data_IF_323512524073
#
_entry.id   IF_323512524073
#
_cell.length_a   1.000
_cell.length_b   1.000
_cell.length_c   1.000
_cell.angle_alpha   90.00
_cell.angle_beta   90.00
_cell.angle_gamma   90.00
#
_symmetry.space_group_name_H-M   'P 1'
#
loop_
_entity.id
_entity.type
_entity.pdbx_description
1 polymer ?
#
# COMPACT_ATOMS: atom_id res chain seq x y z
N UNK A 1 -8.48 -2.40 11.92
CA UNK A 1 -7.57 -1.18 11.68
C UNK A 1 -6.59 -1.60 12.83
N UNK A 2 -5.39 -1.73 12.77
CA UNK A 2 -3.72 -1.66 13.46
C UNK A 2 -3.74 -0.82 14.75
N UNK A 3 -2.85 -1.08 15.39
CA UNK A 3 -3.00 -0.46 16.89
C UNK A 3 -2.54 1.13 16.32
N UNK A 4 -1.64 1.28 15.68
CA UNK A 4 -1.17 2.23 15.24
C UNK A 4 -1.67 3.71 14.32
N UNK A 5 -3.07 3.35 13.71
CA UNK A 5 -3.95 4.36 13.18
C UNK A 5 -4.83 4.52 14.70
N UNK A 6 -5.56 3.25 15.18
CA UNK A 6 -6.43 3.72 16.54
C UNK A 6 -5.50 4.62 17.52
N UNK A 7 -4.31 4.73 17.66
CA UNK A 7 -3.74 5.99 18.32
C UNK A 7 -3.16 6.79 18.22
N UNK A 8 -3.57 7.25 16.35
CA UNK A 8 -3.05 8.68 15.63
C UNK A 8 -4.84 8.85 15.87
N UNK A 9 -5.83 8.35 16.10
CA UNK A 9 -6.65 8.99 15.93
C UNK A 9 -7.12 9.06 16.71
N UNK A 10 -6.84 8.65 18.23
CA UNK A 10 -7.63 9.09 19.77
C UNK A 10 -6.25 9.96 20.13
N UNK A 11 -5.15 10.23 19.79
CA UNK A 11 -3.94 11.80 19.72
C UNK A 11 -4.85 12.52 19.28
N UNK A 12 -5.68 12.40 17.72
CA UNK A 12 -6.03 13.47 17.24
C UNK A 12 -7.33 13.87 17.83
N UNK A 13 -8.15 13.00 18.07
CA UNK A 13 -9.65 13.51 19.18
C UNK A 13 -9.25 14.14 20.34
N UNK A 14 -7.84 13.50 20.83
CA UNK A 14 -7.56 14.14 22.29
C UNK A 14 -6.79 15.87 21.84
N UNK A 15 -6.53 16.19 21.01
CA UNK A 15 -5.76 17.35 20.42
C UNK A 15 -7.05 18.36 20.27
N UNK A 16 -7.93 18.07 19.69
CA UNK A 16 -9.10 18.77 19.06
C UNK A 16 -9.77 19.09 20.30
N UNK A 17 -10.32 18.27 21.02
CA UNK A 17 -11.00 18.23 22.05
C UNK A 17 -10.39 19.11 23.49
N UNK A 18 -9.15 19.26 23.58
CA UNK A 18 -8.25 19.69 24.20
C UNK A 18 -8.12 21.12 23.99
N UNK A 19 -7.59 21.72 22.52
CA UNK A 19 -8.04 22.56 22.26
C UNK A 19 -9.23 23.29 21.90
N UNK A 20 -10.38 23.11 21.81
CA UNK A 20 -11.75 23.48 21.70
C UNK A 20 -12.09 23.87 22.88
N UNK A 21 -11.65 23.26 24.13
CA UNK A 21 -12.13 23.33 25.00
C UNK A 21 -11.59 24.64 25.92
N UNK A 22 -10.33 24.67 25.95
CA UNK A 22 -9.19 25.33 26.19
C UNK A 22 -10.00 26.76 25.88
N UNK A 23 -9.99 27.00 24.20
CA UNK A 23 -9.90 28.17 23.29
C UNK A 23 -11.59 28.55 23.87
N UNK A 24 -12.49 27.63 24.46
CA UNK A 24 -13.71 28.24 24.41
C UNK A 24 -13.94 28.70 25.95
N UNK A 25 -13.25 28.11 26.86
CA UNK A 25 -13.11 28.86 27.76
C UNK A 25 -12.01 30.10 28.43
N UNK A 26 -11.53 30.33 27.27
CA UNK A 26 -10.40 31.19 27.20
C UNK A 26 -11.35 32.93 26.67
N UNK A 27 -12.10 32.37 25.70
CA UNK A 27 -13.19 33.08 25.03
C UNK A 27 -14.56 34.03 26.32
N UNK A 28 -14.47 32.55 26.60
CA UNK A 28 -15.97 32.90 27.86
C UNK A 28 -15.09 33.73 29.06
N UNK A 29 -13.68 33.32 29.25
CA UNK A 29 -13.58 33.90 30.72
C UNK A 29 -13.25 35.54 30.02
N UNK A 30 -12.86 36.09 28.85
CA UNK A 30 -12.30 37.05 28.32
C UNK A 30 -13.51 37.75 28.45
N UNK A 31 -14.72 37.09 27.96
CA UNK A 31 -15.92 38.38 27.63
C UNK A 31 -16.24 38.46 29.21
N UNK A 32 -16.49 37.99 30.20
CA UNK A 32 -16.56 37.79 31.51
C UNK A 32 -16.24 38.90 31.82
N UNK A 33 -15.48 38.60 32.27
CA UNK A 33 -13.83 39.80 32.71
C UNK A 33 -14.54 41.44 32.15
N UNK A 34 -14.44 41.27 30.57
CA UNK A 34 -14.92 42.71 30.16
C UNK A 34 -15.91 43.04 30.54
N UNK A 35 -17.41 42.43 30.57
CA UNK A 35 -18.61 42.52 31.27
C UNK A 35 -18.80 42.86 32.68
N UNK A 36 -17.46 42.80 33.13
CA UNK A 36 -17.29 43.04 35.07
C UNK A 36 -16.85 44.38 34.82
N UNK A 37 -16.08 44.68 34.12
CA UNK A 37 -14.93 46.07 34.01
C UNK A 37 -15.98 46.77 33.41
N UNK A 38 -17.06 46.77 32.67
CA UNK A 38 -18.26 47.99 32.22
C UNK A 38 -19.16 48.26 32.90
N UNK A 39 -19.53 46.84 33.60
CA UNK A 39 -20.53 46.81 35.46
C UNK A 39 -20.13 48.05 36.35
N UNK A 40 -18.79 47.57 36.30
CA UNK A 40 -18.02 48.51 37.26
C UNK A 40 -17.90 49.93 37.28
N UNK A 41 -17.82 49.99 35.87
CA UNK A 41 -17.25 51.81 35.16
C UNK A 41 -18.80 52.74 35.54
N UNK A 42 -19.62 51.91 34.83
CA UNK A 42 -21.15 52.25 34.99
C UNK A 42 -21.65 52.37 36.23
N UNK A 43 -21.32 51.62 37.19
CA UNK A 43 -21.88 51.40 38.31
C UNK A 43 -21.34 52.56 39.39
N UNK A 44 -19.68 52.58 39.07
CA UNK A 44 -19.20 54.20 39.59
C UNK A 44 -20.11 55.15 39.15
N UNK A 45 -20.36 55.47 37.85
CA UNK A 45 -20.81 56.78 37.54
C UNK A 45 -22.17 56.97 37.92
N UNK A 46 -23.11 55.53 38.12
CA UNK A 46 -24.37 55.87 38.82
C UNK A 46 -24.19 56.46 40.59
N UNK A 47 -23.39 55.51 40.89
CA UNK A 47 -22.68 56.38 42.66
C UNK A 47 -22.34 57.28 42.87
N UNK A 48 -21.92 58.26 41.76
CA UNK A 48 -21.22 59.37 41.53
C UNK A 48 -22.15 60.83 41.23
N UNK A 49 -23.81 60.62 40.16
CA UNK A 49 -24.53 60.64 40.13
C UNK A 49 -25.45 60.84 41.37
N UNK A 50 -25.55 60.05 42.23
CA UNK A 50 -26.45 59.61 43.32
C UNK A 50 -25.46 60.31 44.70
N UNK A 51 -24.45 60.89 44.57
CA UNK A 51 -23.63 61.41 45.50
C UNK A 51 -23.62 63.37 45.62
N UNK A 52 -23.60 63.63 44.05
CA UNK A 52 -23.21 64.86 44.28
C UNK A 52 -23.95 65.54 44.00
N UNK A 53 -23.85 66.98 44.83
CA UNK A 53 -24.68 68.39 44.72
C UNK A 53 -25.17 69.18 43.24
N UNK A 54 -24.28 68.35 41.89
CA UNK A 54 -24.30 69.05 40.64
C UNK A 54 -25.71 68.42 40.00
N UNK A 55 -25.47 69.31 38.53
CA UNK A 55 -26.90 68.73 37.81
C UNK A 55 -26.89 67.26 37.45
N UNK A 56 -27.73 66.41 37.74
CA UNK A 56 -27.45 64.95 37.42
C UNK A 56 -27.52 64.88 35.60
N UNK A 57 -28.25 65.53 35.06
CA UNK A 57 -27.96 65.69 33.54
C UNK A 57 -26.65 65.96 32.71
N UNK A 58 -25.66 67.20 33.41
CA UNK A 58 -24.45 67.67 32.97
C UNK A 58 -23.51 66.70 33.53
N UNK A 59 -23.85 66.23 34.56
CA UNK A 59 -22.80 65.71 35.08
C UNK A 59 -22.08 63.65 34.54
N UNK A 60 -23.72 63.22 33.91
CA UNK A 60 -23.66 62.03 33.30
C UNK A 60 -22.84 62.53 32.24
N UNK A 61 -23.32 63.45 31.63
CA UNK A 61 -22.28 63.31 29.86
C UNK A 61 -20.70 63.63 30.44
N UNK A 62 -20.48 64.44 31.54
CA UNK A 62 -19.13 64.51 31.85
C UNK A 62 -18.54 63.21 32.42
N UNK A 63 -19.51 62.54 33.16
CA UNK A 63 -18.70 61.20 33.55
C UNK A 63 -18.50 60.53 32.14
N UNK A 64 -19.09 60.38 31.70
CA UNK A 64 -19.14 59.58 29.98
C UNK A 64 -18.22 59.75 28.94
N UNK A 65 -17.75 61.33 28.82
CA UNK A 65 -16.51 61.58 28.48
C UNK A 65 -15.59 61.43 28.62
N UNK A 66 -15.04 61.70 29.91
CA UNK A 66 -13.91 61.61 30.88
C UNK A 66 -13.59 60.41 31.45
N UNK A 67 -15.05 58.90 31.34
CA UNK A 67 -14.59 58.13 31.88
C UNK A 67 -13.51 56.95 31.05
N UNK A 68 -12.69 56.02 31.34
CA UNK A 68 -11.59 55.20 30.59
C UNK A 68 -12.22 54.44 29.41
N UNK A 69 -13.55 54.05 29.71
CA UNK A 69 -14.56 53.52 28.55
C UNK A 69 -15.79 54.21 28.53
N UNK A 70 -15.79 54.87 27.40
CA UNK A 70 -16.63 56.06 27.21
C UNK A 70 -18.18 55.52 26.39
N UNK A 71 -18.61 55.76 27.50
CA UNK A 71 -20.16 55.03 27.47
C UNK A 71 -21.14 56.37 27.30
N UNK A 72 -22.17 56.19 26.87
CA UNK A 72 -23.35 56.37 26.00
C UNK A 72 -24.21 57.01 27.01
N UNK A 73 -24.73 58.00 27.39
CA UNK A 73 -25.74 58.77 28.27
C UNK A 73 -27.48 59.21 27.76
N UNK A 74 -28.21 58.57 27.42
CA UNK A 74 -29.36 59.25 27.42
C UNK A 74 -30.60 59.66 28.52
N UNK A 75 -31.48 60.53 28.16
CA UNK A 75 -32.56 60.83 28.95
C UNK A 75 -33.78 59.85 28.38
N UNK A 76 -34.17 59.42 29.15
CA UNK A 76 -36.36 58.47 29.70
C UNK A 76 -37.13 59.88 29.72
N UNK A 77 -37.87 60.58 28.57
CA UNK A 77 -39.01 61.11 29.34
C UNK A 77 -40.07 60.08 30.58
N UNK A 78 -40.99 60.74 30.95
CA UNK A 78 -42.38 60.24 31.34
C UNK A 78 -43.29 59.46 30.62
N UNK A 79 -43.27 59.76 28.92
CA UNK A 79 -43.79 58.96 28.42
C UNK A 79 -42.83 57.78 27.33
N UNK A 80 -41.74 57.40 28.24
CA UNK A 80 -41.07 56.58 27.53
C UNK A 80 -39.73 56.87 26.46
N UNK A 81 -39.69 58.21 26.21
CA UNK A 81 -38.92 58.53 24.96
C UNK A 81 -37.25 58.58 24.99
N UNK A 82 -36.52 58.05 24.26
CA UNK A 82 -35.06 58.22 24.67
C UNK A 82 -34.56 59.42 23.90
N UNK A 83 -33.94 59.91 24.70
CA UNK A 83 -33.29 61.53 24.21
C UNK A 83 -31.94 61.18 24.50
N UNK A 84 -31.17 61.01 23.49
CA UNK A 84 -29.45 60.93 23.76
C UNK A 84 -28.94 62.24 24.31
N UNK A 85 -27.96 62.07 25.35
CA UNK A 85 -27.42 63.72 25.53
C UNK A 85 -25.92 63.10 25.22
N UNK A 86 -24.99 62.18 24.79
CA UNK A 86 -23.46 62.76 24.38
C UNK A 86 -23.73 61.90 23.18
N UNK A 87 -22.82 62.10 22.17
CA UNK A 87 -22.09 61.34 20.92
C UNK A 87 -21.35 59.90 21.76
N UNK A 88 -22.14 58.94 22.02
CA UNK A 88 -21.28 58.01 22.41
C UNK A 88 -20.96 57.06 21.48
N UNK A 89 -20.57 55.39 21.27
CA UNK A 89 -20.03 54.91 20.30
C UNK A 89 -21.01 53.85 20.52
N UNK A 90 -22.37 54.10 20.97
CA UNK A 90 -23.20 53.57 20.84
C UNK A 90 -24.83 53.78 20.63
N UNK A 91 -25.59 53.43 19.76
CA UNK A 91 -26.81 53.48 19.35
C UNK A 91 -27.68 52.48 19.83
N UNK A 92 -28.66 52.79 20.62
CA UNK A 92 -29.78 52.25 21.65
C UNK A 92 -30.83 52.32 19.93
N UNK A 93 -31.20 51.04 19.41
CA UNK A 93 -31.77 51.30 17.95
C UNK A 93 -33.85 51.59 18.94
N UNK A 94 -34.35 51.38 19.32
CA UNK A 94 -35.16 50.96 20.28
C UNK A 94 -35.19 51.77 21.76
N UNK A 95 -35.90 52.26 22.15
CA UNK A 95 -36.27 52.68 23.81
C UNK A 95 -36.95 51.56 25.03
N UNK A 96 -35.67 51.05 25.63
CA UNK A 96 -35.93 50.21 26.47
C UNK A 96 -37.29 50.23 27.20
N UNK A 97 -38.23 49.51 27.49
CA UNK A 97 -39.28 49.39 28.15
C UNK A 97 -39.41 49.90 29.64
N UNK A 98 -40.55 50.30 30.35
CA UNK A 98 -40.08 50.42 31.71
C UNK A 98 -39.93 48.59 32.29
N UNK A 99 -40.28 47.94 32.14
CA UNK A 99 -39.75 46.74 32.67
C UNK A 99 -38.24 46.47 32.72
N UNK A 100 -37.42 46.92 32.05
CA UNK A 100 -35.90 47.08 31.52
C UNK A 100 -35.51 48.16 32.20
N UNK A 101 -36.20 49.13 32.69
CA UNK A 101 -35.27 50.56 33.13
C UNK A 101 -35.51 50.20 34.30
N UNK A 102 -36.61 49.85 35.00
CA UNK A 102 -37.23 49.43 36.53
C UNK A 102 -35.70 48.42 37.08
N UNK A 103 -35.18 47.60 35.99
CA UNK A 103 -34.31 46.61 36.52
C UNK A 103 -33.01 47.22 36.79
N UNK A 104 -32.57 47.36 35.37
CA UNK A 104 -31.94 48.86 35.12
C UNK A 104 -31.18 49.24 36.16
N UNK A 105 -32.18 50.17 37.10
CA UNK A 105 -31.90 50.73 38.25
C UNK A 105 -31.32 49.94 39.43
N UNK A 106 -31.45 48.79 39.54
CA UNK A 106 -30.58 47.98 40.61
C UNK A 106 -29.15 47.19 40.06
N UNK A 107 -29.05 46.88 38.89
CA UNK A 107 -28.30 46.21 38.02
C UNK A 107 -27.63 46.16 36.83
N UNK A 108 -26.57 46.11 36.37
CA UNK A 108 -26.57 45.99 35.03
C UNK A 108 -27.00 45.08 34.30
N UNK A 109 -27.63 45.97 33.20
CA UNK A 109 -28.58 44.71 32.34
C UNK A 109 -28.16 44.70 30.64
N UNK A 110 -28.01 43.49 30.20
CA UNK A 110 -27.67 43.42 28.86
C UNK A 110 -29.10 44.07 27.95
N UNK A 111 -29.38 45.01 27.15
CA UNK A 111 -30.07 45.21 26.38
C UNK A 111 -29.65 45.33 24.90
N UNK A 112 -30.56 44.78 23.71
CA UNK A 112 -29.57 44.48 23.03
C UNK A 112 -28.41 44.27 22.58
N UNK A 113 -27.71 45.23 21.61
CA UNK A 113 -26.22 44.89 21.87
C UNK A 113 -25.16 45.90 22.85
N UNK A 114 -26.16 46.91 23.99
CA UNK A 114 -25.08 47.10 24.71
C UNK A 114 -25.52 46.52 26.40
N UNK A 115 -24.67 47.31 27.03
CA UNK A 115 -24.92 47.39 28.68
C UNK A 115 -25.46 48.62 28.79
N UNK A 116 -26.55 48.22 30.07
CA UNK A 116 -27.37 49.29 30.51
C UNK A 116 -27.39 49.67 31.96
N UNK A 117 -27.54 50.76 32.46
CA UNK A 117 -27.82 50.99 33.72
C UNK A 117 -29.06 52.58 33.58
N UNK A 118 -29.42 52.15 35.00
CA UNK A 118 -30.62 53.50 35.17
C UNK A 118 -30.26 53.94 36.08
N UNK A 119 -30.63 55.44 36.48
CA UNK A 119 -30.17 56.55 37.61
C UNK A 119 -31.78 57.37 37.52
N UNK A 120 -32.68 57.26 38.71
CA UNK A 120 -33.88 58.07 38.58
C UNK A 120 -33.60 59.41 38.85
N UNK A 121 -33.91 60.33 37.80
CA UNK A 121 -33.88 61.76 37.49
C UNK A 121 -34.76 62.03 38.54
N UNK A 122 -35.93 62.09 38.42
CA UNK A 122 -37.29 62.67 38.77
C UNK A 122 -38.40 61.26 38.74
N UNK A 123 -39.72 61.62 39.37
CA UNK A 123 -41.00 60.51 39.34
C UNK A 123 -41.19 60.72 37.87
N UNK A 124 -41.26 58.71 37.35
CA UNK A 124 -41.26 58.79 35.94
C UNK A 124 -40.15 59.04 35.10
N UNK A 125 -39.13 59.63 35.09
CA UNK A 125 -37.79 60.52 34.35
C UNK A 125 -36.05 59.42 34.81
N UNK A 126 -36.27 59.65 33.97
CA UNK A 126 -34.27 58.19 34.12
C UNK A 126 -33.27 58.89 32.95
N UNK A 127 -32.27 59.20 34.08
CA UNK A 127 -30.96 58.90 33.34
C UNK A 127 -30.44 57.29 32.76
N UNK A 128 -30.28 57.20 31.83
CA UNK A 128 -29.75 55.64 30.91
C UNK A 128 -28.21 55.84 30.77
N UNK A 129 -27.58 55.11 31.32
CA UNK A 129 -25.95 54.41 31.19
C UNK A 129 -26.04 53.47 30.22
N UNK A 130 -25.53 54.06 29.32
CA UNK A 130 -25.24 52.08 27.96
C UNK A 130 -24.09 52.27 27.34
N UNK A 131 -23.65 51.42 27.40
CA UNK A 131 -22.21 50.94 26.48
C UNK A 131 -22.17 49.42 25.54
N UNK A 132 -21.67 49.87 24.58
CA UNK A 132 -21.91 48.98 23.02
C UNK A 132 -20.82 48.35 23.90
N UNK A 133 -21.50 46.57 22.99
CA UNK A 133 -20.74 45.92 23.32
C UNK A 133 -20.43 45.06 21.79
N UNK A 134 -20.58 46.33 20.93
CA UNK A 134 -20.68 45.93 19.35
C UNK A 134 -19.50 45.35 19.09
N UNK A 135 -18.17 45.86 19.40
CA UNK A 135 -16.93 45.33 19.52
C UNK A 135 -16.54 44.42 19.84
N UNK A 136 -17.09 43.89 20.72
CA UNK A 136 -16.94 42.63 21.77
C UNK A 136 -17.49 41.57 21.19
N UNK A 137 -18.52 41.61 20.59
CA UNK A 137 -18.95 40.66 19.67
C UNK A 137 -17.81 40.58 18.43
N UNK A 138 -17.98 41.01 18.08
CA UNK A 138 -16.96 41.16 16.87
C UNK A 138 -15.87 40.92 16.94
N UNK A 139 -15.01 41.21 17.83
CA UNK A 139 -14.10 40.07 18.27
C UNK A 139 -14.11 38.84 18.94
N UNK A 140 -15.41 38.65 19.60
CA UNK A 140 -15.50 37.18 19.79
C UNK A 140 -15.62 36.42 18.82
N UNK A 141 -16.45 37.03 17.93
CA UNK A 141 -17.20 36.12 16.60
C UNK A 141 -15.60 36.17 15.63
N UNK A 142 -14.68 36.57 15.47
CA UNK A 142 -13.22 36.67 14.52
C UNK A 142 -12.43 35.56 15.54
N UNK A 143 -12.37 35.37 16.95
CA UNK A 143 -12.05 34.12 17.90
C UNK A 143 -12.38 33.36 17.37
N UNK A 144 -13.92 32.84 17.59
CA UNK A 144 -14.59 31.60 17.23
C UNK A 144 -14.04 31.04 15.47
N UNK A 145 -14.32 32.27 14.70
CA UNK A 145 -13.87 31.74 13.35
C UNK A 145 -11.98 31.56 13.58
N UNK A 146 -11.40 31.96 13.85
CA UNK A 146 -10.00 31.52 13.81
C UNK A 146 -9.99 29.74 14.70
N UNK A 147 -10.39 29.70 15.59
CA UNK A 147 -10.29 28.25 16.21
C UNK A 147 -11.06 27.17 15.61
N UNK A 148 -12.13 27.39 14.87
CA UNK A 148 -12.40 26.60 13.37
C UNK A 148 -11.92 26.76 12.33
N UNK A 149 -11.44 27.28 12.24
CA UNK A 149 -10.27 27.68 11.06
C UNK A 149 -9.32 26.19 11.65
N UNK A 150 -8.53 26.92 12.55
CA UNK A 150 -7.11 26.11 12.96
C UNK A 150 -7.91 24.07 13.27
N UNK A 151 -9.02 23.82 13.84
CA UNK A 151 -9.27 22.74 14.40
C UNK A 151 -9.58 22.39 12.55
N UNK A 152 -10.22 23.04 12.02
CA UNK A 152 -10.05 22.29 10.49
C UNK A 152 -8.83 21.70 9.84
N UNK A 153 -8.04 22.92 10.37
CA UNK A 153 -6.40 22.25 9.52
C UNK A 153 -5.73 21.01 10.35
N UNK A 154 -6.14 21.15 12.05
CA UNK A 154 -5.62 20.13 12.39
C UNK A 154 -6.39 18.45 11.95
N UNK A 155 -7.53 18.69 11.79
CA UNK A 155 -8.04 17.53 11.14
C UNK A 155 -7.85 16.99 9.77
N UNK A 156 -7.67 18.05 8.84
CA UNK A 156 -6.84 17.60 7.50
C UNK A 156 -6.01 16.90 7.47
N UNK A 157 -4.79 17.50 7.97
CA UNK A 157 -3.24 17.05 8.73
C UNK A 157 -3.60 15.66 9.35
N UNK A 158 -4.35 15.33 10.20
CA UNK A 158 -4.13 14.14 10.31
C UNK A 158 -5.02 13.10 9.44
N UNK A 159 -5.89 13.09 9.12
CA UNK A 159 -6.47 12.57 8.01
C UNK A 159 -5.56 12.59 6.34
N UNK A 160 -5.05 13.23 6.60
CA UNK A 160 -3.61 12.69 5.54
C UNK A 160 -2.42 11.81 6.04
N UNK A 161 -1.89 12.47 7.49
CA UNK A 161 -1.31 11.54 8.00
C UNK A 161 -1.85 9.85 7.73
N UNK A 162 -2.80 9.60 8.64
CA UNK A 162 -3.52 8.02 8.65
C UNK A 162 -4.01 7.90 7.27
N UNK A 163 -4.15 8.45 5.70
CA UNK A 163 -4.09 8.33 4.92
C UNK A 163 -2.51 7.29 4.52
N UNK A 164 -1.16 8.31 4.42
CA UNK A 164 -0.50 7.67 3.98
C UNK A 164 0.27 6.88 5.27
N UNK A 165 0.07 6.86 6.27
CA UNK A 165 0.31 5.94 7.27
C UNK A 165 -0.52 4.17 6.62
N UNK A 166 -1.76 4.26 6.09
CA UNK A 166 -2.36 3.21 5.80
C UNK A 166 -1.96 2.75 4.27
N UNK A 167 -1.48 3.43 3.64
CA UNK A 167 -0.46 3.08 2.34
C UNK A 167 0.41 2.41 2.69
N UNK A 168 1.30 2.65 3.32
CA UNK A 168 2.70 2.51 3.84
C UNK A 168 2.47 0.88 4.39
N UNK A 169 1.68 0.88 5.35
CA UNK A 169 1.17 -0.68 6.09
C UNK A 169 1.09 -1.43 4.58
N UNK A 170 0.24 -1.29 3.80
CA UNK A 170 -0.37 -2.20 2.63
C UNK A 170 1.29 -2.71 1.96
N UNK A 171 1.95 -1.49 1.36
CA UNK A 171 3.06 -2.07 0.67
C UNK A 171 3.74 -2.91 1.83
N UNK A 172 4.49 -2.84 2.73
CA UNK A 172 5.00 -3.34 4.02
C UNK A 172 4.49 -5.11 4.28
N UNK A 173 2.82 -4.84 4.32
CA UNK A 173 2.25 -6.60 4.24
C UNK A 173 2.65 -6.96 2.98
N UNK A 174 2.17 -6.52 1.82
CA UNK A 174 2.53 -7.33 0.23
C UNK A 174 4.33 -7.66 0.06
N UNK A 175 4.89 -6.85 0.98
CA UNK A 175 6.35 -7.27 0.69
C UNK A 175 6.36 -8.56 1.41
N UNK A 176 6.24 -8.28 2.76
CA UNK A 176 6.53 -9.19 3.72
C UNK A 176 5.56 -10.40 3.32
N UNK A 177 4.55 -10.82 2.77
CA UNK A 177 3.71 -11.35 2.21
C UNK A 177 4.76 -12.01 0.76
N UNK A 178 5.32 -11.58 0.10
CA UNK A 178 6.34 -12.08 -1.16
C UNK A 178 7.44 -12.77 -0.67
N UNK A 179 8.16 -11.83 0.43
CA UNK A 179 9.26 -12.73 1.12
C UNK A 179 9.51 -14.02 1.51
N UNK A 180 7.80 -14.41 2.54
CA UNK A 180 7.57 -15.31 3.36
C UNK A 180 6.93 -16.70 2.17
N UNK A 181 6.42 -16.32 0.89
CA UNK A 181 6.06 -16.83 -0.29
C UNK A 181 7.35 -17.32 -0.61
N UNK A 182 8.34 -16.04 -1.47
CA UNK A 182 9.67 -17.09 -1.76
C UNK A 182 10.58 -18.10 -0.42
N UNK A 183 10.60 -17.55 0.61
CA UNK A 183 11.08 -18.54 1.19
C UNK A 183 10.48 -19.97 1.51
N UNK A 184 9.08 -19.67 1.71
CA UNK A 184 8.16 -21.10 1.65
C UNK A 184 8.57 -21.91 0.24
N UNK A 185 9.14 -21.39 -0.59
CA UNK A 185 9.31 -21.53 -2.21
C UNK A 185 10.67 -22.41 -1.66
N UNK A 186 11.32 -21.84 -1.28
CA UNK A 186 13.15 -22.23 -1.49
C UNK A 186 12.71 -23.18 0.04
N UNK A 187 12.41 -23.28 1.36
CA UNK A 187 12.75 -24.46 1.67
C UNK A 187 11.87 -25.86 1.11
N UNK A 188 10.91 -25.60 0.20
CA UNK A 188 10.33 -26.99 -0.20
C UNK A 188 11.40 -27.42 -1.66
N UNK A 189 11.84 -26.63 -2.65
CA UNK A 189 12.99 -26.81 -3.53
C UNK A 189 14.11 -27.45 -2.29
N UNK A 190 14.47 -27.28 -1.38
CA UNK A 190 15.79 -27.37 -0.84
C UNK A 190 15.44 -28.98 -0.30
N UNK A 191 14.19 -29.24 0.22
CA UNK A 191 13.68 -30.27 0.18
C UNK A 191 13.58 -31.47 -0.37
N UNK A 192 13.30 -31.08 -1.31
CA UNK A 192 12.50 -31.59 -2.78
C UNK A 192 14.44 -31.96 -3.31
N UNK A 193 15.09 -31.11 -3.32
CA UNK A 193 16.97 -31.34 -3.75
C UNK A 193 17.25 -32.23 -2.90
N UNK A 194 17.04 -32.17 -1.69
CA UNK A 194 17.84 -32.98 -0.63
C UNK A 194 17.08 -34.86 -1.07
N UNK A 195 15.68 -34.92 -1.42
CA UNK A 195 15.07 -36.01 -1.98
C UNK A 195 15.88 -36.93 -2.95
N UNK A 196 15.60 -36.12 -3.81
CA UNK A 196 16.55 -36.34 -5.42
C UNK A 196 17.73 -36.80 -5.24
N UNK A 197 19.00 -35.98 -4.27
CA UNK A 197 20.46 -36.72 -4.11
C UNK A 197 20.00 -37.60 -2.95
N UNK A 198 19.15 -37.80 -2.05
CA UNK A 198 19.32 -39.07 -1.56
C UNK A 198 19.06 -40.37 -1.68
N UNK A 199 18.32 -40.31 -2.98
CA UNK A 199 17.90 -41.45 -3.64
C UNK A 199 18.86 -42.68 -4.12
N UNK A 200 19.56 -41.48 -5.01
CA UNK A 200 21.12 -42.45 -5.71
C UNK A 200 21.73 -42.91 -5.05
N UNK A 201 21.99 -42.01 -3.88
CA UNK A 201 23.46 -42.30 -2.66
C UNK A 201 22.84 -43.32 -2.16
N UNK A 202 21.62 -43.72 -1.83
CA UNK A 202 21.40 -45.24 -1.27
C UNK A 202 21.17 -46.22 -2.19
N UNK A 203 21.20 -45.77 -3.58
CA UNK A 203 21.13 -46.72 -4.67
C UNK A 203 23.04 -47.23 -4.53
N UNK A 204 24.01 -46.34 -5.00
CA UNK A 204 24.89 -45.90 -4.93
C UNK A 204 25.56 -47.41 -3.92
N UNK A 205 24.81 -46.66 -2.67
CA UNK A 205 25.61 -47.49 -1.49
C UNK A 205 25.09 -48.85 -1.11
N UNK A 206 23.54 -49.27 -1.61
CA UNK A 206 23.61 -50.68 -2.10
C UNK A 206 23.93 -51.43 -2.89
N UNK A 207 24.66 -51.23 -3.90
CA UNK A 207 25.85 -51.76 -5.02
C UNK A 207 27.07 -51.93 -4.81
N UNK A 208 27.36 -51.20 -3.76
CA UNK A 208 28.53 -50.73 -3.26
C UNK A 208 28.42 -51.97 -1.99
N UNK A 209 27.98 -52.32 -1.23
CA UNK A 209 27.77 -53.12 -0.69
C UNK A 209 27.63 -54.42 -0.85
N UNK A 210 27.11 -54.93 -2.17
CA UNK A 210 26.81 -56.03 -2.92
C UNK A 210 28.45 -56.20 -3.76
N UNK A 211 28.73 -55.25 -4.50
CA UNK A 211 30.25 -55.47 -5.04
C UNK A 211 31.37 -55.82 -3.72
N UNK A 212 31.26 -55.54 -2.42
CA UNK A 212 31.79 -55.66 -1.66
C UNK A 212 31.75 -57.15 -0.58
N UNK A 213 30.73 -57.85 -1.04
CA UNK A 213 29.81 -58.77 -0.72
C UNK A 213 30.64 -60.29 -1.82
N UNK A 214 30.45 -59.62 -3.29
CA UNK A 214 30.45 -60.55 -4.18
C UNK A 214 31.93 -60.35 -5.35
N UNK A 215 33.01 -60.68 -4.38
CA UNK A 215 33.96 -60.43 -5.18
C UNK A 215 34.90 -61.45 -5.69
N UNK A 216 34.12 -62.36 -5.87
CA UNK A 216 34.70 -63.89 -6.74
C UNK A 216 33.55 -63.59 -8.28
N UNK A 217 32.21 -62.99 -8.46
CA UNK A 217 31.65 -62.63 -10.02
C UNK A 217 31.98 -61.58 -10.37
N UNK A 218 33.33 -61.28 -11.47
CA UNK A 218 33.51 -60.50 -12.27
C UNK A 218 32.75 -59.85 -13.17
N UNK A 219 31.62 -60.91 -13.62
CA UNK A 219 30.59 -60.09 -14.34
C UNK A 219 29.72 -59.47 -13.40
N UNK A 220 29.18 -59.79 -12.44
CA UNK A 220 28.19 -59.26 -11.66
C UNK A 220 29.04 -57.77 -10.75
N UNK A 221 30.12 -57.87 -10.83
CA UNK A 221 30.83 -56.83 -10.56
C UNK A 221 31.14 -55.55 -11.01
N UNK A 222 31.21 -56.00 -13.12
CA UNK A 222 31.23 -54.76 -13.90
C UNK A 222 29.74 -54.03 -13.45
N UNK A 223 28.30 -55.00 -13.66
CA UNK A 223 27.12 -54.30 -13.34
C UNK A 223 26.88 -53.80 -11.99
N UNK A 224 27.48 -53.86 -11.20
CA UNK A 224 27.37 -53.09 -9.68
C UNK A 224 28.47 -51.99 -10.36
N UNK A 225 29.95 -52.25 -10.72
CA UNK A 225 30.40 -50.69 -10.84
C UNK A 225 29.65 -49.98 -11.94
N UNK A 226 29.24 -50.19 -13.43
CA UNK A 226 27.81 -49.67 -14.35
C UNK A 226 27.08 -48.77 -13.66
N UNK A 227 26.20 -49.41 -12.75
CA UNK A 227 25.06 -49.26 -12.38
C UNK A 227 25.33 -47.83 -10.63
N UNK A 228 26.74 -48.47 -10.14
CA UNK A 228 27.33 -46.81 -9.14
C UNK A 228 27.66 -45.67 -10.58
N UNK A 229 28.52 -45.90 -11.41
CA UNK A 229 29.06 -45.05 -12.37
C UNK A 229 27.69 -44.07 -12.85
N UNK A 230 26.97 -44.83 -13.13
CA UNK A 230 25.53 -44.10 -13.95
C UNK A 230 24.33 -43.10 -12.75
N UNK A 231 24.55 -43.98 -11.14
CA UNK A 231 24.03 -42.88 -10.21
C UNK A 231 25.21 -42.12 -9.74
N UNK A 232 26.19 -41.75 -9.80
CA UNK A 232 26.96 -40.85 -9.67
C UNK A 232 26.93 -40.12 -10.69
N UNK A 233 26.89 -39.75 -11.96
CA UNK A 233 26.52 -39.27 -12.82
C UNK A 233 25.17 -38.60 -13.28
N UNK A 234 23.96 -39.26 -12.47
CA UNK A 234 22.70 -38.56 -12.60
C UNK A 234 22.67 -37.45 -11.25
N UNK A 235 23.60 -37.68 -10.24
CA UNK A 235 23.83 -36.72 -8.83
C UNK A 235 24.82 -35.51 -9.38
N UNK A 236 25.80 -35.65 -10.60
CA UNK A 236 26.05 -34.74 -10.96
C UNK A 236 25.58 -33.91 -11.86
N UNK A 237 24.68 -34.40 -12.67
CA UNK A 237 23.41 -33.87 -13.45
C UNK A 237 22.53 -33.18 -12.80
N UNK A 238 21.84 -33.32 -11.01
CA UNK A 238 20.93 -32.77 -10.53
C UNK A 238 22.19 -31.62 -9.94
N UNK A 239 22.80 -31.56 -9.27
CA UNK A 239 24.22 -30.88 -8.84
C UNK A 239 24.06 -29.59 -9.77
N UNK A 240 24.97 -29.74 -11.33
CA UNK A 240 24.88 -28.59 -12.09
C UNK A 240 23.46 -27.87 -12.51
N UNK A 241 21.85 -28.90 -12.38
CA UNK A 241 20.89 -28.24 -12.43
C UNK A 241 20.52 -27.45 -11.54
N UNK A 242 21.09 -27.55 -10.57
CA UNK A 242 20.37 -26.76 -9.24
C UNK A 242 21.46 -25.52 -9.22
N UNK A 243 22.93 -25.55 -9.53
CA UNK A 243 23.59 -24.36 -9.70
C UNK A 243 23.39 -23.70 -10.92
N UNK A 244 23.03 -24.03 -12.03
CA UNK A 244 22.03 -23.12 -12.82
C UNK A 244 20.98 -22.19 -12.47
N UNK A 245 20.05 -23.36 -11.75
CA UNK A 245 18.67 -22.36 -11.39
C UNK A 245 19.16 -21.33 -10.09
N UNK A 246 19.96 -21.76 -9.55
CA UNK A 246 20.63 -20.47 -8.46
C UNK A 246 21.20 -19.11 -9.54
N UNK A 247 22.04 -19.39 -9.91
CA UNK A 247 22.73 -18.65 -11.02
C UNK A 247 21.59 -17.88 -11.58
N UNK A 248 20.30 -18.15 -12.24
CA UNK A 248 19.35 -17.94 -13.07
C UNK A 248 18.42 -17.42 -12.22
N UNK A 249 18.57 -17.15 -10.85
CA UNK A 249 17.86 -16.24 -9.86
C UNK A 249 18.33 -14.95 -9.48
N UNK A 250 19.97 -15.29 -9.64
CA UNK A 250 20.65 -13.86 -9.49
C UNK A 250 20.18 -13.08 -9.90
N UNK A 251 20.07 -11.85 -10.16
CA UNK A 251 19.91 -10.27 -10.48
C UNK A 251 21.10 -10.31 -11.57
N UNK A 252 21.94 -10.39 -12.11
CA UNK A 252 22.92 -10.18 -12.59
C UNK A 252 22.72 -9.98 -14.12
N UNK A 253 23.50 -8.74 -14.89
CA UNK A 253 22.87 -8.62 -16.34
C UNK A 253 23.45 -10.10 -17.10
N UNK A 254 22.48 -10.46 -17.70
CA UNK A 254 23.40 -11.61 -18.85
C UNK A 254 24.03 -10.65 -19.69
N UNK A 255 24.94 -11.31 -20.02
CA UNK A 255 25.42 -10.76 -20.87
C UNK A 255 24.63 -11.21 -22.15
N UNK A 256 23.89 -9.88 -22.49
CA UNK A 256 23.29 -10.02 -24.15
C UNK A 256 24.18 -10.52 -25.20
N UNK A 257 24.58 -11.65 -25.82
CA UNK A 257 24.56 -12.10 -27.17
C UNK A 257 23.37 -12.39 -27.93
N UNK A 258 23.71 -11.64 -29.32
CA UNK A 258 22.95 -12.38 -30.35
C UNK A 258 22.97 -13.65 -30.56
N UNK A 259 22.13 -14.50 -30.39
CA UNK A 259 21.92 -16.17 -31.37
C UNK A 259 21.30 -16.01 -32.35
N UNK A 260 21.66 -16.73 -33.14
CA UNK A 260 21.28 -17.52 -34.18
C UNK A 260 20.53 -18.73 -33.84
N UNK A 261 19.01 -18.78 -33.70
CA UNK A 261 17.76 -19.46 -33.03
C UNK A 261 17.56 -20.56 -33.89
N UNK A 262 17.80 -20.10 -35.26
CA UNK A 262 17.70 -21.11 -36.65
C UNK A 262 18.26 -22.39 -36.45
N UNK A 263 19.53 -21.72 -36.63
CA UNK A 263 20.84 -22.74 -36.40
C UNK A 263 20.67 -23.60 -35.31
N UNK A 264 20.25 -23.83 -34.12
CA UNK A 264 20.66 -24.21 -33.05
C UNK A 264 19.32 -25.00 -33.09
N UNK A 265 18.43 -25.03 -33.45
CA UNK A 265 16.82 -25.48 -33.59
C UNK A 265 17.08 -26.77 -34.63
N UNK A 266 17.44 -26.32 -35.96
CA UNK A 266 17.74 -27.23 -36.94
C UNK A 266 19.00 -28.17 -36.37
N UNK A 267 20.09 -27.88 -35.79
CA UNK A 267 21.18 -28.40 -35.60
C UNK A 267 20.41 -30.17 -34.27
N UNK A 268 19.73 -29.72 -32.80
CA UNK A 268 19.07 -30.42 -32.43
C UNK A 268 17.85 -31.33 -33.26
N UNK A 269 17.33 -30.84 -33.86
CA UNK A 269 16.60 -31.38 -34.92
C UNK A 269 16.96 -32.72 -36.00
N UNK A 270 18.25 -32.13 -36.13
CA UNK A 270 19.42 -33.15 -36.51
C UNK A 270 19.69 -34.16 -35.92
N UNK A 271 20.31 -33.71 -34.67
CA UNK A 271 20.58 -34.60 -33.56
C UNK A 271 19.62 -35.71 -33.07
N UNK A 272 18.21 -34.99 -33.02
CA UNK A 272 17.14 -35.91 -32.58
C UNK A 272 16.90 -36.84 -34.19
N UNK A 273 17.32 -36.68 -35.00
CA UNK A 273 17.41 -37.60 -36.23
C UNK A 273 17.88 -38.87 -36.27
N UNK A 274 19.34 -38.69 -35.81
CA UNK A 274 20.19 -39.50 -35.86
C UNK A 274 20.14 -40.43 -34.96
N UNK A 275 19.89 -39.74 -33.54
CA UNK A 275 19.89 -40.40 -32.56
C UNK A 275 18.39 -41.53 -32.32
N UNK A 276 17.42 -40.79 -32.99
CA UNK A 276 16.33 -41.77 -32.70
C UNK A 276 15.16 -41.77 -34.38
N UNK A 277 16.02 -42.58 -35.33
CA UNK A 277 15.72 -42.34 -36.99
C UNK A 277 14.09 -43.36 -37.13
N UNK A 278 14.08 -43.80 -35.82
CA UNK A 278 12.13 -44.39 -36.35
C UNK A 278 11.34 -43.39 -35.77
N UNK A 279 11.55 -42.47 -35.38
CA UNK A 279 10.70 -41.46 -34.88
C UNK A 279 10.48 -40.31 -36.06
N UNK A 280 9.30 -40.38 -36.66
CA UNK A 280 8.50 -39.46 -37.15
C UNK A 280 8.87 -37.86 -36.81
N UNK A 281 9.46 -37.14 -37.41
CA UNK A 281 9.61 -35.33 -37.27
C UNK A 281 9.28 -34.87 -38.33
N UNK A 282 8.49 -34.13 -38.11
CA UNK A 282 8.10 -33.03 -38.97
C UNK A 282 8.42 -31.80 -38.60
N UNK A 283 9.13 -30.58 -39.21
CA UNK A 283 9.39 -29.50 -38.66
C UNK A 283 9.05 -28.17 -40.20
N UNK A 284 8.82 -26.56 -39.60
CA UNK A 284 8.99 -25.48 -40.19
C UNK A 284 9.98 -24.93 -39.52
N UNK A 285 11.36 -24.68 -39.95
CA UNK A 285 12.22 -23.50 -39.32
C UNK A 285 12.43 -22.21 -40.39
N UNK A 286 12.13 -21.12 -39.78
CA UNK A 286 12.26 -19.70 -40.53
C UNK A 286 13.59 -19.56 -40.34
N UNK A 287 14.54 -19.20 -41.58
CA UNK A 287 15.94 -19.41 -41.41
C UNK A 287 16.44 -18.02 -41.21
N UNK A 288 17.58 -17.84 -40.39
CA UNK A 288 18.01 -16.20 -40.54
C UNK A 288 17.17 -15.77 -38.86
N UNK A 289 16.71 -16.37 -37.94
CA UNK A 289 15.93 -15.35 -36.79
C UNK A 289 16.85 -15.67 -35.78
N UNK A 290 17.57 -14.32 -35.15
CA UNK A 290 18.32 -14.34 -33.56
C UNK A 290 17.25 -13.97 -32.82
N UNK A 291 18.12 -14.06 -31.41
CA UNK A 291 17.45 -13.75 -30.30
C UNK A 291 18.68 -13.02 -29.53
N UNK A 292 18.04 -12.20 -28.22
CA UNK A 292 18.72 -11.96 -27.12
C UNK A 292 18.93 -12.87 -26.10
N UNK A 293 19.90 -14.02 -26.60
CA UNK A 293 19.66 -15.25 -25.45
C UNK A 293 21.25 -16.08 -25.78
N UNK A 294 22.02 -16.28 -24.58
CA UNK A 294 23.32 -16.38 -24.75
C UNK A 294 23.29 -18.05 -25.61
N UNK A 295 24.40 -18.15 -26.86
CA UNK A 295 24.42 -19.79 -27.12
C UNK A 295 24.37 -20.74 -25.74
N UNK A 296 25.11 -20.55 -24.56
CA UNK A 296 24.78 -21.37 -23.48
C UNK A 296 23.31 -21.37 -23.09
N UNK A 297 22.77 -20.23 -22.99
CA UNK A 297 21.61 -21.10 -22.42
C UNK A 297 20.44 -21.40 -23.54
N UNK A 298 20.71 -20.89 -24.77
CA UNK A 298 20.02 -21.52 -25.84
C UNK A 298 20.31 -22.96 -26.22
N UNK A 299 21.34 -23.44 -26.19
CA UNK A 299 21.62 -25.27 -25.66
C UNK A 299 21.08 -25.29 -24.58
N UNK A 300 21.15 -24.89 -23.47
CA UNK A 300 20.46 -25.57 -22.08
C UNK A 300 18.80 -25.87 -22.66
N UNK A 301 18.16 -24.59 -23.02
CA UNK A 301 17.28 -24.83 -23.47
C UNK A 301 16.46 -26.00 -24.40
N UNK A 302 16.89 -26.47 -25.36
CA UNK A 302 17.50 -27.00 -26.88
C UNK A 302 17.56 -28.16 -26.01
N UNK A 303 18.87 -28.70 -25.34
CA UNK A 303 19.12 -30.04 -24.73
C UNK A 303 17.81 -30.81 -23.87
N UNK A 304 17.36 -29.46 -22.78
CA UNK A 304 16.10 -29.60 -22.05
C UNK A 304 15.05 -30.44 -22.62
N UNK A 305 14.47 -29.67 -23.61
CA UNK A 305 13.70 -30.10 -24.77
C UNK A 305 13.65 -31.50 -25.64
N UNK A 306 15.02 -31.93 -26.21
CA UNK A 306 15.23 -32.86 -26.75
C UNK A 306 15.16 -34.14 -25.48
N UNK A 307 15.85 -33.84 -24.24
CA UNK A 307 15.55 -34.83 -23.57
C UNK A 307 14.19 -35.09 -23.14
N UNK A 308 13.50 -34.17 -22.95
CA UNK A 308 12.13 -34.44 -22.38
C UNK A 308 11.37 -35.54 -23.63
N UNK A 309 11.48 -34.81 -24.97
CA UNK A 309 10.97 -35.96 -26.19
C UNK A 309 11.32 -36.86 -26.04
N UNK A 310 12.59 -37.55 -25.63
CA UNK A 310 13.49 -38.58 -25.72
C UNK A 310 12.77 -39.62 -24.57
N UNK A 311 12.81 -38.97 -23.51
CA UNK A 311 12.11 -39.78 -22.18
C UNK A 311 10.74 -40.00 -22.42
N UNK A 312 9.74 -38.39 -22.24
CA UNK A 312 8.65 -38.66 -22.34
C UNK A 312 7.69 -39.38 -23.39
N UNK A 313 8.23 -39.35 -24.63
CA UNK A 313 7.23 -39.71 -26.06
C UNK A 313 7.74 -41.09 -25.96
N UNK A 314 6.88 -42.21 -26.77
CA UNK A 314 7.39 -43.23 -27.24
C UNK A 314 8.33 -43.39 -28.62
N UNK A 315 9.17 -44.02 -28.59
CA UNK A 315 10.01 -43.84 -29.75
C UNK A 315 9.89 -43.93 -31.27
N UNK A 316 8.54 -44.30 -31.47
CA UNK A 316 7.65 -43.94 -32.34
C UNK A 316 6.57 -43.27 -32.61
N UNK A 317 6.66 -42.16 -31.20
CA UNK A 317 5.67 -40.79 -31.20
C UNK A 317 6.14 -39.89 -32.21
N UNK A 318 4.96 -39.08 -33.25
CA UNK A 318 5.10 -38.31 -33.66
C UNK A 318 5.74 -36.81 -33.02
N UNK A 319 6.84 -36.04 -33.72
CA UNK A 319 6.76 -34.56 -32.98
C UNK A 319 6.78 -33.84 -34.35
N UNK A 320 6.59 -32.41 -33.83
CA UNK A 320 6.20 -31.43 -35.00
C UNK A 320 7.12 -29.76 -33.83
N UNK A 321 7.92 -29.44 -34.95
CA UNK A 321 8.82 -28.25 -34.52
C UNK A 321 7.87 -27.32 -35.44
N UNK A 322 8.14 -25.88 -35.05
CA UNK A 322 7.58 -24.80 -35.88
C UNK A 322 7.97 -23.38 -34.80
N UNK A 323 9.29 -23.22 -35.86
CA UNK A 323 10.04 -21.35 -35.53
C UNK A 323 9.45 -20.55 -36.76
N UNK A 324 9.07 -19.63 -36.05
CA UNK A 324 8.77 -18.43 -36.54
C UNK A 324 8.72 -16.83 -36.44
N UNK A 325 8.66 -16.16 -36.99
CA UNK A 325 8.81 -14.71 -36.87
C UNK A 325 7.22 -13.91 -36.55
N UNK A 326 6.77 -13.91 -34.84
CA UNK A 326 5.25 -13.31 -34.98
C UNK A 326 5.51 -12.01 -34.20
N UNK A 327 6.09 -11.30 -35.54
CA UNK A 327 6.02 -9.97 -35.09
C UNK A 327 7.23 -8.87 -34.17
N UNK A 328 7.20 -8.98 -33.37
CA UNK A 328 8.45 -8.55 -32.47
C UNK A 328 9.00 -9.80 -31.66
N UNK A 329 8.39 -10.60 -31.28
CA UNK A 329 8.87 -11.81 -30.85
C UNK A 329 8.98 -12.94 -32.20
N UNK A 330 10.07 -14.25 -31.56
CA UNK A 330 10.80 -15.15 -31.86
C UNK A 330 9.98 -16.45 -31.72
N UNK A 331 8.90 -17.25 -32.15
CA UNK A 331 8.11 -18.03 -31.37
C UNK A 331 8.83 -19.14 -31.89
N UNK A 332 8.81 -20.47 -30.71
CA UNK A 332 9.50 -21.80 -31.26
C UNK A 332 7.58 -22.76 -30.42
N UNK A 333 7.54 -23.51 -31.62
CA UNK A 333 6.24 -24.34 -30.95
C UNK A 333 6.77 -26.06 -31.17
N UNK A 334 6.52 -26.62 -30.04
CA UNK A 334 6.73 -27.77 -30.30
C UNK A 334 5.34 -29.10 -29.83
N UNK A 335 5.34 -29.77 -30.73
CA UNK A 335 4.30 -30.76 -30.30
C UNK A 335 4.18 -31.83 -30.35
N UNK A 336 4.00 -32.70 -29.78
CA UNK A 336 4.43 -34.01 -29.79
C UNK A 336 2.54 -35.21 -29.53
N UNK A 337 3.03 -36.29 -30.17
CA UNK A 337 1.77 -37.45 -29.73
C UNK A 337 1.91 -38.36 -28.87
N UNK A 338 2.68 -37.89 -27.51
CA UNK A 338 2.71 -38.41 -26.67
C UNK A 338 1.74 -38.71 -25.92
N UNK A 339 1.45 -39.30 -24.86
CA UNK A 339 0.70 -38.86 -23.91
C UNK A 339 0.29 -37.58 -22.91
N UNK A 340 0.65 -36.85 -23.34
CA UNK A 340 0.46 -35.32 -22.58
C UNK A 340 0.68 -35.31 -21.50
N UNK A 341 0.19 -34.30 -20.68
CA UNK A 341 0.26 -33.81 -19.12
C UNK A 341 -1.23 -33.73 -18.56
N UNK A 342 -1.59 -34.75 -17.34
CA UNK A 342 -2.78 -33.98 -16.82
C UNK A 342 -3.72 -32.88 -16.64
N UNK A 343 -4.56 -32.34 -16.61
CA UNK A 343 -5.15 -30.90 -16.65
C UNK A 343 -4.33 -30.26 -15.92
N UNK A 344 -4.44 -30.67 -14.40
CA UNK A 344 -3.40 -30.06 -12.99
C UNK A 344 -2.33 -29.36 -13.71
N UNK A 345 -1.50 -29.67 -14.59
CA UNK A 345 0.07 -29.45 -14.70
C UNK A 345 -0.23 -27.85 -15.67
N UNK A 346 -1.52 -28.23 -16.59
CA UNK A 346 -1.48 -27.04 -17.16
C UNK A 346 -1.75 -25.72 -16.25
N UNK A 347 -2.25 -25.80 -15.27
CA UNK A 347 -3.09 -24.78 -14.72
C UNK A 347 -2.08 -24.67 -13.88
N UNK A 348 -1.56 -25.46 -12.73
CA UNK A 348 -0.47 -25.17 -11.99
C UNK A 348 0.91 -24.47 -12.23
N UNK A 349 1.22 -24.71 -13.65
CA UNK A 349 2.37 -24.21 -14.24
C UNK A 349 3.39 -25.00 -14.35
N UNK A 350 5.11 -24.73 -14.49
CA UNK A 350 6.13 -25.09 -14.43
C UNK A 350 6.63 -25.29 -12.91
N UNK A 351 6.32 -26.62 -12.44
CA UNK A 351 7.35 -26.71 -11.09
C UNK A 351 8.29 -27.32 -10.85
N UNK A 352 9.78 -26.58 -10.27
CA UNK A 352 10.53 -27.57 -10.38
C UNK A 352 10.10 -28.88 -9.33
N UNK A 353 11.40 -30.45 -9.61
CA UNK A 353 10.85 -31.76 -9.19
C UNK A 353 9.26 -32.15 -9.57
N UNK A 354 9.22 -31.72 -9.89
CA UNK A 354 7.30 -32.12 -10.57
C UNK A 354 7.60 -33.25 -11.69
N UNK A 355 7.31 -34.46 -11.09
CA UNK A 355 7.19 -35.30 -12.11
C UNK A 355 5.82 -36.20 -12.39
N UNK A 356 5.35 -36.23 -14.22
CA UNK A 356 4.06 -36.93 -13.92
C UNK A 356 3.95 -38.10 -13.76
N UNK A 357 5.27 -38.71 -13.97
CA UNK A 357 4.94 -40.48 -13.49
C UNK A 357 6.01 -41.05 -13.06
N UNK A 358 5.35 -41.24 -11.56
CA UNK A 358 6.56 -41.76 -10.53
C UNK A 358 7.20 -43.29 -10.96
N UNK A 359 6.50 -43.91 -11.71
CA UNK A 359 6.77 -45.35 -12.16
C UNK A 359 7.65 -45.61 -13.15
N UNK A 360 7.55 -44.84 -13.90
CA UNK A 360 8.50 -45.04 -15.22
C UNK A 360 9.75 -44.24 -15.09
N UNK A 361 9.43 -43.19 -14.15
CA UNK A 361 10.70 -41.67 -14.34
C UNK A 361 12.01 -42.66 -13.50
N UNK A 362 11.22 -43.45 -12.59
CA UNK A 362 13.16 -44.10 -12.00
C UNK A 362 13.82 -45.05 -12.73
N UNK A 363 13.27 -45.53 -14.05
CA UNK A 363 13.93 -45.93 -14.85
C UNK A 363 14.67 -45.32 -15.49
N UNK A 364 13.92 -44.29 -16.20
CA UNK A 364 14.68 -42.91 -16.99
C UNK A 364 15.15 -41.68 -16.71
N UNK A 365 15.42 -41.73 -15.53
CA UNK A 365 16.71 -41.08 -14.84
C UNK A 365 16.26 -39.43 -15.09
N UNK A 366 15.19 -39.06 -15.10
CA UNK A 366 15.33 -37.36 -15.24
C UNK A 366 15.08 -36.82 -14.05
N UNK A 367 15.67 -35.65 -13.56
CA UNK A 367 15.78 -35.52 -12.24
C UNK A 367 13.90 -34.28 -11.95
N UNK A 368 13.26 -33.98 -13.00
CA UNK A 368 12.09 -33.20 -12.84
C UNK A 368 12.47 -31.73 -13.20
N UNK A 369 13.80 -31.55 -13.16
CA UNK A 369 14.53 -29.91 -13.16
C UNK A 369 14.13 -29.63 -14.63
N UNK A 370 14.28 -29.90 -15.54
CA UNK A 370 14.13 -29.51 -16.79
C UNK A 370 13.36 -28.49 -17.57
N UNK A 371 12.11 -28.83 -17.14
CA UNK A 371 11.34 -27.47 -17.64
C UNK A 371 11.29 -26.44 -16.69
N UNK A 372 11.77 -26.05 -15.44
CA UNK A 372 12.08 -25.28 -14.59
C UNK A 372 13.32 -24.25 -14.98
N UNK A 373 14.44 -25.25 -15.35
CA UNK A 373 15.37 -24.75 -16.29
C UNK A 373 15.05 -23.89 -17.75
N UNK A 374 13.98 -24.80 -18.50
CA UNK A 374 13.58 -23.98 -19.53
C UNK A 374 12.88 -22.63 -19.41
N UNK A 375 11.84 -22.76 -18.51
CA UNK A 375 11.38 -21.55 -17.60
C UNK A 375 12.21 -20.56 -17.27
N UNK A 376 13.22 -20.82 -15.98
CA UNK A 376 14.36 -19.84 -15.41
C UNK A 376 14.64 -19.08 -16.57
N UNK A 377 15.37 -19.71 -17.76
CA UNK A 377 16.29 -19.33 -19.05
C UNK A 377 15.33 -18.40 -19.64
N UNK A 378 13.97 -18.50 -20.05
CA UNK A 378 13.39 -17.96 -21.02
C UNK A 378 12.97 -16.71 -20.00
N UNK A 379 12.17 -17.01 -19.15
CA UNK A 379 12.10 -15.45 -18.71
C UNK A 379 13.19 -14.82 -18.20
N UNK A 380 14.39 -14.96 -17.35
CA UNK A 380 15.53 -13.87 -17.60
C UNK A 380 15.86 -13.08 -18.70
N UNK A 381 15.59 -14.10 -20.05
CA UNK A 381 15.66 -13.47 -21.09
C UNK A 381 14.21 -12.69 -21.66
N UNK A 382 13.47 -12.34 -20.83
CA UNK A 382 12.07 -11.36 -21.11
C UNK A 382 11.05 -12.34 -21.82
N UNK A 383 11.26 -13.40 -22.03
CA UNK A 383 10.27 -14.43 -22.96
C UNK A 383 9.43 -15.08 -21.72
N UNK A 384 8.77 -15.83 -22.90
CA UNK A 384 7.64 -16.87 -22.46
C UNK A 384 7.50 -18.10 -22.56
N UNK A 385 6.86 -18.86 -21.38
CA UNK A 385 6.65 -20.36 -21.79
C UNK A 385 5.16 -20.87 -21.30
N UNK A 386 4.62 -21.27 -22.39
CA UNK A 386 3.42 -22.02 -22.43
C UNK A 386 3.18 -23.28 -22.37
N UNK A 387 2.30 -24.07 -21.56
CA UNK A 387 2.28 -25.38 -21.38
C UNK A 387 0.81 -25.59 -22.03
N UNK A 388 0.40 -26.62 -23.02
CA UNK A 388 -1.10 -27.00 -23.40
C UNK A 388 -0.93 -28.55 -24.04
N UNK A 389 -2.42 -28.83 -24.38
CA UNK A 389 -2.29 -29.88 -25.24
C UNK A 389 -2.25 -29.98 -26.19
N UNK A 390 -1.34 -30.71 -27.22
CA UNK A 390 -1.08 -31.20 -28.56
C UNK A 390 -2.35 -31.19 -29.02
N UNK A 391 -2.35 -31.03 -30.29
CA UNK A 391 -3.41 -31.47 -31.43
C UNK A 391 -3.69 -33.10 -32.09
N UNK A 392 -2.26 -33.05 -31.64
CA UNK A 392 -1.76 -35.04 -32.07
C UNK A 392 -2.21 -35.71 -30.45
N UNK A 393 -2.58 -35.26 -29.41
CA UNK A 393 -2.39 -36.04 -27.98
C UNK A 393 -1.70 -36.00 -27.48
N UNK A 394 -1.01 -35.37 -27.44
CA UNK A 394 0.57 -35.19 -26.17
C UNK A 394 0.57 -33.82 -25.66
N UNK A 395 2.00 -33.43 -25.53
CA UNK A 395 2.17 -32.17 -25.06
C UNK A 395 2.31 -31.07 -26.06
N UNK A 396 2.31 -30.08 -26.22
CA UNK A 396 2.48 -28.62 -26.81
C UNK A 396 2.89 -27.54 -26.05
N UNK A 397 4.36 -27.52 -26.30
CA UNK A 397 5.18 -26.23 -25.72
C UNK A 397 5.17 -24.92 -27.03
N UNK A 398 4.89 -23.76 -26.13
CA UNK A 398 5.40 -22.69 -26.87
C UNK A 398 6.14 -21.67 -26.05
N UNK A 399 7.15 -21.22 -26.81
CA UNK A 399 8.44 -20.65 -26.46
C UNK A 399 8.52 -19.17 -27.07
N UNK A 400 8.40 -18.16 -26.52
CA UNK A 400 8.26 -16.48 -26.92
C UNK A 400 9.94 -16.39 -26.50
N UNK A 401 10.27 -16.06 -27.20
CA UNK A 401 12.06 -15.07 -26.99
C UNK A 401 11.80 -13.54 -27.75
#
# INVERSE_FOLDING_TARGET
>A
MKLQTRLSLLLTILIILTGTITGYFSIATSYSSQLDTSDQIISEAIKELSTSKDNPLSLSTYLADTSSLKFSVAFITEDFDLIPLNEGNSEISNPPNKLVVTNALSKALTFEQSRIRAYQFSEGEYILLYYSLAEFNESRSKSIGLIIIFTSIIIFISALITLLLFRSDNQLNSLVNSLRKNQERMQEFIGDASHELRTPLTVIRGYFDLFVKNRSNDIQNEIYQKRIESEILRMQSIIDNLLLIAELEEQTPSVLSESNISNFVQAMIDDLRLLQPNREISYIVEPNLNINVSNFHLTQVLANISSNISRHTPPDSFVKFHLFNAGPEVKLTIEDSGSGLPSIFYENGIQAFRRFDTSRSRESGGSGLGMTIIEKIVRKNQGNIKLSSSSYGGLKTEITF
#
